data_IF_035083609071
#
_entry.id   IF_035083609071
#
_cell.length_a   1.000
_cell.length_b   1.000
_cell.length_c   1.000
_cell.angle_alpha   90.00
_cell.angle_beta   90.00
_cell.angle_gamma   90.00
#
_symmetry.space_group_name_H-M   'P 1'
#
loop_
_entity.id
_entity.type
_entity.pdbx_description
1 polymer ?
#
# COMPACT_ATOMS: atom_id res chain seq x y z
N UNK A 1 9.68 0.03 -15.85
CA UNK A 1 10.28 -1.45 -16.08
C UNK A 1 9.02 -2.67 -14.89
N UNK A 2 7.76 -3.28 -15.88
CA UNK A 2 6.81 -3.89 -14.65
C UNK A 2 7.61 -5.00 -13.90
N UNK A 3 6.89 -4.83 -12.35
CA UNK A 3 6.48 -5.65 -11.32
C UNK A 3 6.53 -7.19 -12.30
N UNK A 4 6.32 -7.45 -13.49
CA UNK A 4 5.98 -9.15 -13.88
C UNK A 4 6.48 -9.75 -14.04
N UNK A 5 8.03 -8.94 -13.83
CA UNK A 5 9.76 -10.12 -13.62
C UNK A 5 10.11 -10.25 -12.63
N UNK A 6 9.38 -10.04 -11.27
CA UNK A 6 9.49 -10.16 -10.16
C UNK A 6 8.90 -11.13 -9.33
N UNK A 7 7.96 -12.05 -10.09
CA UNK A 7 7.39 -13.54 -9.02
C UNK A 7 6.87 -12.82 -7.88
N UNK A 8 6.38 -11.88 -7.78
CA UNK A 8 5.75 -12.17 -6.65
C UNK A 8 4.11 -12.76 -6.36
N UNK A 9 4.19 -13.36 -5.09
CA UNK A 9 3.43 -13.99 -5.03
C UNK A 9 1.80 -13.53 -4.57
N UNK A 10 1.07 -12.92 -5.12
CA UNK A 10 -0.35 -12.22 -4.64
C UNK A 10 -1.17 -12.98 -3.45
N UNK A 11 -0.92 -14.26 -3.85
CA UNK A 11 -1.23 -15.29 -3.06
C UNK A 11 -1.00 -15.60 -1.45
N UNK A 12 0.48 -14.98 -1.13
CA UNK A 12 1.26 -15.35 -0.08
C UNK A 12 1.24 -15.20 0.93
N UNK A 13 0.91 -15.42 2.06
CA UNK A 13 0.56 -15.57 3.57
C UNK A 13 1.01 -14.00 4.16
N UNK A 14 2.13 -14.08 4.07
CA UNK A 14 2.75 -13.01 4.33
C UNK A 14 3.25 -12.16 2.93
N UNK A 15 2.03 -11.29 2.03
CA UNK A 15 1.93 -10.52 1.09
C UNK A 15 2.30 -9.06 1.69
N UNK A 16 1.96 -8.95 2.90
CA UNK A 16 1.96 -7.47 3.38
C UNK A 16 3.18 -6.94 3.62
N UNK A 17 4.02 -7.99 4.01
CA UNK A 17 5.53 -7.92 5.07
C UNK A 17 6.29 -8.15 3.42
N UNK A 18 5.87 -9.35 2.60
CA UNK A 18 6.79 -9.39 1.05
C UNK A 18 6.73 -7.60 0.38
N UNK A 19 5.44 -6.95 0.71
CA UNK A 19 5.44 -5.61 -0.09
C UNK A 19 6.43 -4.70 0.58
N UNK A 20 5.77 -4.93 1.99
CA UNK A 20 6.43 -3.81 3.08
C UNK A 20 8.01 -3.23 2.61
N UNK A 21 8.69 -5.04 2.62
CA UNK A 21 10.14 -5.32 1.96
C UNK A 21 10.61 -5.03 0.51
N UNK A 22 9.63 -4.94 -0.39
CA UNK A 22 9.84 -4.33 -1.73
C UNK A 22 9.78 -2.92 -1.15
N UNK A 23 9.00 -2.39 -0.87
CA UNK A 23 8.94 -0.83 -0.40
C UNK A 23 10.55 -0.24 -0.20
N UNK A 24 10.58 -1.38 0.84
CA UNK A 24 12.33 -0.59 1.60
C UNK A 24 13.27 -0.86 0.47
N UNK A 25 13.06 -1.87 -0.46
CA UNK A 25 14.08 -1.77 -2.03
C UNK A 25 14.01 -0.70 -2.73
N UNK A 26 12.92 -0.54 -3.09
CA UNK A 26 12.39 0.75 -3.78
C UNK A 26 13.22 2.16 -3.53
N UNK A 27 13.01 2.16 -2.08
CA UNK A 27 13.58 3.64 -1.33
C UNK A 27 14.99 3.62 -1.62
N UNK A 28 16.03 2.33 -1.15
CA UNK A 28 17.68 2.36 -1.49
C UNK A 28 17.59 2.19 -2.93
N UNK A 29 16.92 2.09 -3.88
CA UNK A 29 17.20 2.32 -5.53
C UNK A 29 17.10 3.74 -5.49
N UNK A 30 16.32 4.07 -5.07
CA UNK A 30 15.66 6.19 -5.29
C UNK A 30 17.14 6.79 -4.89
N UNK A 31 17.64 6.20 -3.29
CA UNK A 31 18.79 6.85 -2.54
C UNK A 31 20.15 6.22 -3.40
N UNK A 32 20.35 5.35 -3.60
CA UNK A 32 21.38 4.84 -4.48
C UNK A 32 21.51 5.61 -6.58
N UNK A 33 20.45 5.78 -6.85
CA UNK A 33 20.47 6.30 -8.33
C UNK A 33 20.49 7.66 -7.88
N UNK A 34 19.71 8.65 -6.94
CA UNK A 34 19.90 10.43 -6.77
C UNK A 34 21.56 10.18 -6.52
N UNK A 35 22.62 9.49 -6.39
CA UNK A 35 23.78 10.06 -5.92
C UNK A 35 24.44 9.11 -7.03
N UNK A 36 23.83 8.73 -8.26
CA UNK A 36 24.75 8.68 -9.89
C UNK A 36 25.26 9.35 -10.89
N UNK A 37 24.62 10.87 -10.59
CA UNK A 37 24.93 11.79 -11.58
C UNK A 37 24.70 11.08 -13.11
N UNK A 38 23.29 10.54 -13.20
CA UNK A 38 23.67 10.08 -14.88
C UNK A 38 24.66 9.09 -15.08
N UNK A 39 25.37 8.61 -14.25
CA UNK A 39 26.08 7.38 -14.80
C UNK A 39 25.31 6.18 -15.16
N UNK A 40 25.47 5.45 -16.63
CA UNK A 40 25.13 4.67 -16.16
C UNK A 40 25.58 3.43 -15.91
N UNK A 41 26.46 3.30 -15.49
CA UNK A 41 27.05 2.14 -14.90
C UNK A 41 26.50 2.01 -13.78
N UNK A 42 26.70 3.42 -12.81
CA UNK A 42 26.35 3.48 -11.54
C UNK A 42 24.38 2.62 -11.62
N UNK A 43 23.75 3.45 -12.64
CA UNK A 43 22.31 2.44 -12.78
C UNK A 43 22.29 1.31 -12.23
N UNK A 44 22.83 1.00 -13.62
CA UNK A 44 23.10 -0.32 -14.38
C UNK A 44 23.25 -1.17 -12.32
N UNK A 45 24.24 -0.81 -11.83
CA UNK A 45 24.77 -1.11 -10.37
C UNK A 45 23.55 -1.52 -9.26
N UNK A 46 23.00 -0.36 -9.09
CA UNK A 46 21.67 0.26 -8.53
C UNK A 46 20.48 -0.74 -8.74
N UNK A 47 20.36 -1.00 -9.83
CA UNK A 47 19.45 -1.57 -10.50
C UNK A 47 19.37 -3.45 -10.14
N UNK A 48 21.03 -3.74 -10.22
CA UNK A 48 21.46 -4.75 -9.96
C UNK A 48 21.10 -5.16 -8.39
N UNK A 49 21.45 -4.17 -8.14
CA UNK A 49 21.24 -4.71 -5.60
C UNK A 49 20.03 -4.23 -5.59
N UNK A 50 18.90 -3.60 -6.12
CA UNK A 50 17.39 -3.88 -6.33
C UNK A 50 16.88 -5.13 -6.50
N UNK A 51 17.74 -5.56 -7.55
CA UNK A 51 17.32 -7.06 -7.93
C UNK A 51 17.20 -8.24 -7.04
N UNK A 52 18.59 -8.10 -6.25
CA UNK A 52 19.18 -8.87 -5.22
C UNK A 52 18.73 -8.40 -3.86
N UNK A 53 18.23 -7.41 -3.57
CA UNK A 53 17.53 -7.39 -2.34
C UNK A 53 15.92 -7.75 -2.93
N UNK A 54 14.74 -7.21 -3.77
CA UNK A 54 13.73 -8.26 -3.93
C UNK A 54 13.52 -9.73 -3.95
N UNK A 55 14.62 -10.25 -4.44
CA UNK A 55 14.57 -11.77 -4.80
C UNK A 55 15.07 -12.27 -2.93
N UNK A 56 15.21 -11.65 -2.01
CA UNK A 56 15.45 -12.24 -0.31
C UNK A 56 14.29 -11.74 0.10
N UNK A 57 13.33 -10.73 -0.57
CA UNK A 57 12.09 -10.64 0.06
C UNK A 57 11.39 -11.71 0.59
N UNK A 58 10.00 -11.71 1.29
CA UNK A 58 9.39 -12.53 1.76
C UNK A 58 8.01 -12.80 0.00
N UNK A 59 7.60 -14.13 -0.44
CA UNK A 59 6.84 -13.61 -1.42
C UNK A 59 7.33 -13.74 -2.33
N UNK A 60 9.03 -13.29 -2.78
CA UNK A 60 9.51 -13.64 -3.79
C UNK A 60 9.96 -14.19 -4.03
N UNK A 61 11.10 -14.69 -5.08
CA UNK A 61 11.32 -16.04 -5.36
C UNK A 61 12.70 -16.23 -5.03
N UNK A 62 13.35 -15.73 -3.62
CA UNK A 62 14.02 -16.36 -2.24
C UNK A 62 13.48 -17.07 -1.56
N UNK A 63 12.38 -16.83 -1.45
CA UNK A 63 11.26 -17.30 -0.11
C UNK A 63 9.66 -17.20 -0.53
N UNK A 64 9.35 -17.85 -1.59
CA UNK A 64 8.30 -18.19 -2.05
C UNK A 64 6.81 -18.89 -0.57
N UNK A 65 7.52 -18.76 0.08
CA UNK A 65 6.37 -19.76 1.17
C UNK A 65 6.26 -18.31 2.56
N UNK A 66 6.86 -17.12 1.77
CA UNK A 66 6.72 -16.13 2.90
C UNK A 66 7.80 -15.86 3.65
N UNK A 67 7.35 -15.74 5.26
CA UNK A 67 8.29 -15.66 6.14
C UNK A 67 9.06 -16.58 6.79
N UNK A 68 8.15 -18.18 6.27
CA UNK A 68 8.26 -19.39 7.22
C UNK A 68 9.69 -19.67 6.44
N UNK A 69 11.03 -19.82 7.44
CA UNK A 69 12.49 -20.77 6.74
C UNK A 69 13.02 -19.45 6.02
N UNK A 70 12.50 -18.18 6.08
CA UNK A 70 13.11 -16.76 5.25
C UNK A 70 14.40 -16.20 6.10
N UNK A 71 15.38 -16.13 5.86
CA UNK A 71 16.45 -15.61 6.70
C UNK A 71 16.03 -13.66 6.55
N UNK A 72 15.20 -13.00 6.24
CA UNK A 72 15.61 -12.05 5.71
C UNK A 72 14.59 -11.55 7.24
N UNK A 73 15.27 -10.20 7.54
CA UNK A 73 15.66 -9.62 8.89
C UNK A 73 13.98 -9.30 9.05
N UNK A 74 13.40 -8.50 8.16
CA UNK A 74 11.66 -8.70 8.24
C UNK A 74 10.96 -9.63 8.68
N UNK A 75 11.24 -10.59 8.16
CA UNK A 75 10.61 -12.09 9.26
C UNK A 75 11.30 -12.37 10.58
N UNK A 76 11.93 -11.73 11.34
CA UNK A 76 12.44 -12.00 12.58
C UNK A 76 11.38 -10.99 13.43
N UNK A 77 10.83 -9.96 13.28
CA UNK A 77 9.62 -9.38 13.63
C UNK A 77 8.64 -9.91 13.00
N UNK A 78 7.69 -10.71 13.50
CA UNK A 78 6.19 -11.59 13.34
C UNK A 78 5.32 -9.83 13.15
N UNK A 79 5.93 -9.27 13.26
CA UNK A 79 4.93 -7.59 13.05
C UNK A 79 5.72 -6.94 11.73
N UNK A 80 4.69 -7.68 10.51
CA UNK A 80 4.18 -6.64 9.61
C UNK A 80 3.43 -5.49 10.55
N UNK A 81 4.15 -4.28 10.35
CA UNK A 81 3.68 -2.87 11.16
C UNK A 81 2.18 -3.27 11.01
N UNK A 82 1.29 -4.15 11.68
CA UNK A 82 0.24 -3.50 11.87
C UNK A 82 -0.69 -2.20 11.61
N UNK A 83 -0.37 -0.83 10.77
CA UNK A 83 -0.79 -0.39 10.48
C UNK A 83 -2.47 -0.26 9.96
N UNK A 84 -3.12 -0.12 10.98
CA UNK A 84 -4.67 0.07 10.96
C UNK A 84 -5.08 1.74 10.60
N UNK A 85 -5.53 1.50 9.27
CA UNK A 85 -6.18 2.96 8.99
C UNK A 85 -7.84 2.77 8.91
N UNK A 86 -8.49 3.16 9.58
CA UNK A 86 -9.71 3.33 9.47
C UNK A 86 -9.92 4.72 8.86
N UNK A 87 -11.26 4.52 7.92
CA UNK A 87 -12.05 5.02 6.93
C UNK A 87 -13.72 5.25 7.76
N UNK A 88 -13.81 6.52 8.70
CA UNK A 88 -15.20 6.32 9.14
C UNK A 88 -15.89 7.82 8.54
N UNK A 89 -17.33 7.68 8.20
CA UNK A 89 -17.89 8.50 7.79
C UNK A 89 -18.35 9.58 8.84
N UNK A 90 -17.79 9.20 10.12
CA UNK A 90 -18.35 10.21 11.31
C UNK A 90 -16.98 11.10 11.34
N UNK A 91 -16.35 10.34 10.79
CA UNK A 91 -14.92 11.39 10.35
C UNK A 91 -14.92 12.02 9.74
N UNK A 92 -15.78 11.93 8.39
CA UNK A 92 -16.07 12.94 6.94
C UNK A 92 -16.07 14.39 7.61
N UNK A 93 -16.80 14.86 7.97
CA UNK A 93 -16.69 16.46 8.59
C UNK A 93 -15.59 17.10 9.20
N UNK A 94 -14.73 16.55 9.37
CA UNK A 94 -13.23 16.92 10.12
C UNK A 94 -12.22 16.27 9.24
N UNK A 95 -12.34 15.92 7.63
CA UNK A 95 -11.49 15.53 7.14
C UNK A 95 -9.98 14.51 7.71
N UNK A 96 -10.88 13.63 8.63
CA UNK A 96 -9.58 12.93 9.28
C UNK A 96 -10.19 11.50 8.51
N UNK A 97 -8.54 10.87 9.07
CA UNK A 97 -8.90 9.14 8.97
C UNK A 97 -8.25 8.88 10.53
N UNK A 98 -8.45 7.30 11.23
CA UNK A 98 -7.72 7.14 12.33
C UNK A 98 -6.85 6.17 11.88
N UNK A 99 -5.61 6.50 12.52
CA UNK A 99 -4.19 5.26 11.99
C UNK A 99 -3.73 5.10 13.39
N UNK A 100 -3.84 3.51 13.42
CA UNK A 100 -3.56 2.98 14.42
C UNK A 100 -2.28 2.29 14.87
N UNK A 101 -1.27 2.62 14.82
CA UNK A 101 0.25 1.72 14.72
C UNK A 101 0.57 0.91 15.89
N UNK A 102 0.69 0.05 15.56
CA UNK A 102 0.66 -1.57 16.38
C UNK A 102 2.01 -1.45 17.21
N UNK A 103 3.10 -0.84 16.27
CA UNK A 103 4.08 -0.73 17.62
C UNK A 103 4.33 0.17 18.69
N UNK A 104 3.88 1.73 18.32
CA UNK A 104 3.69 2.33 19.37
C UNK A 104 2.39 2.21 20.47
N UNK A 105 1.84 1.30 20.11
CA UNK A 105 0.04 1.29 20.63
C UNK A 105 -0.62 2.55 20.60
N UNK A 106 -0.45 3.89 19.68
CA UNK A 106 -0.90 5.25 19.26
C UNK A 106 -1.64 4.99 18.40
N UNK A 107 -2.90 5.66 18.92
CA UNK A 107 -4.27 6.50 17.36
C UNK A 107 -3.84 8.00 17.24
N UNK A 108 -3.22 8.09 16.16
CA UNK A 108 -3.19 9.37 15.05
C UNK A 108 -4.63 9.49 14.45
N UNK A 109 -4.74 10.63 13.99
CA UNK A 109 -5.99 11.56 13.19
C UNK A 109 -4.89 12.27 12.25
N UNK A 110 -4.88 11.18 10.92
CA UNK A 110 -4.59 11.65 9.64
C UNK A 110 -5.27 13.03 8.40
N UNK A 111 -5.24 13.63 7.81
CA UNK A 111 -5.49 14.45 7.20
C UNK A 111 -5.81 13.31 5.97
N UNK A 112 -7.69 13.53 5.76
CA UNK A 112 -7.98 12.82 4.71
C UNK A 112 -9.23 13.45 4.15
N UNK A 113 -9.17 13.87 2.63
CA UNK A 113 -9.92 14.63 2.29
C UNK A 113 -11.59 13.63 1.85
N UNK A 114 -12.43 13.77 2.18
CA UNK A 114 -13.41 13.35 2.06
C UNK A 114 -14.30 13.58 0.96
N UNK A 115 -14.23 15.12 0.75
CA UNK A 115 -14.92 15.84 -0.23
C UNK A 115 -16.22 15.79 0.26
N UNK A 116 -15.98 15.69 1.49
CA UNK A 116 -17.38 15.67 1.88
C UNK A 116 -18.78 16.33 1.23
N UNK A 117 -19.76 15.82 1.00
CA UNK A 117 -20.86 16.18 0.03
C UNK A 117 -21.69 15.39 -0.54
N UNK A 118 -23.24 15.64 -0.49
CA UNK A 118 -24.14 15.02 -1.40
C UNK A 118 -23.79 14.01 -2.75
N UNK A 119 -22.46 14.60 -3.74
CA UNK A 119 -21.96 14.16 -4.66
C UNK A 119 -21.64 12.82 -4.38
N UNK A 120 -20.51 13.12 -3.66
CA UNK A 120 -19.02 12.24 -3.05
C UNK A 120 -19.73 10.63 -1.86
N UNK A 121 -21.05 11.33 -1.53
CA UNK A 121 -21.99 10.44 -0.75
C UNK A 121 -21.17 9.21 -0.04
N UNK A 122 -20.45 9.28 0.86
CA UNK A 122 -19.30 8.19 1.71
C UNK A 122 -20.63 7.57 2.82
N UNK A 123 -21.48 8.43 2.76
CA UNK A 123 -22.10 7.79 4.22
C UNK A 123 -22.84 6.12 3.32
N UNK A 124 -22.70 5.27 4.64
CA UNK A 124 -23.47 3.98 4.26
C UNK A 124 -22.58 3.51 3.43
N UNK A 125 -21.36 4.04 2.66
CA UNK A 125 -20.64 3.32 1.75
C UNK A 125 -19.95 1.39 2.22
N UNK A 126 -19.75 0.48 1.64
CA UNK A 126 -18.54 -0.47 1.67
C UNK A 126 -17.38 -0.22 1.22
N UNK A 127 -16.41 -0.54 2.23
CA UNK A 127 -15.31 -0.86 1.86
C UNK A 127 -14.71 -1.76 1.26
N UNK A 128 -13.89 -1.84 0.24
CA UNK A 128 -13.55 -2.91 -0.52
C UNK A 128 -11.66 -2.51 -0.63
N UNK A 129 -10.84 -3.40 -0.97
CA UNK A 129 -9.52 -3.72 -1.58
C UNK A 129 -9.12 -4.13 -2.85
N UNK A 130 -8.50 -3.88 -3.92
CA UNK A 130 -8.60 -4.40 -4.89
C UNK A 130 -7.17 -3.95 -5.16
N UNK A 131 -6.14 -4.79 -5.74
CA UNK A 131 -4.68 -4.31 -6.57
C UNK A 131 -4.14 -3.68 -5.63
N UNK A 132 -4.06 -3.38 -4.51
CA UNK A 132 -3.34 -2.36 -3.60
C UNK A 132 -4.11 -1.12 -3.43
N UNK A 133 -5.36 -0.81 -4.33
CA UNK A 133 -6.17 0.23 -4.47
C UNK A 133 -7.19 0.22 -3.40
N UNK A 134 -8.25 1.44 -2.36
CA UNK A 134 -8.62 1.27 -1.52
C UNK A 134 -9.80 2.14 -2.21
N UNK A 135 -11.31 0.99 -2.27
CA UNK A 135 -12.04 1.29 -2.90
C UNK A 135 -13.73 1.57 -1.74
N UNK A 136 -14.23 2.69 -1.74
CA UNK A 136 -15.51 2.91 -1.35
C UNK A 136 -16.90 2.38 -2.76
N UNK A 137 -17.79 1.45 -2.12
CA UNK A 137 -18.69 1.36 -2.70
C UNK A 137 -20.35 1.60 -2.37
N UNK A 138 -21.06 2.20 -3.55
CA UNK A 138 -22.32 2.86 -2.75
C UNK A 138 -22.49 4.00 -2.29
N UNK A 139 -23.23 3.95 -1.37
CA UNK A 139 -23.70 5.56 -0.65
C UNK A 139 -24.76 5.52 -0.56
N UNK A 140 -25.53 6.06 0.27
CA UNK A 140 -27.05 6.53 0.91
C UNK A 140 -27.85 6.82 -0.14
N UNK A 141 -27.28 8.21 -0.94
CA UNK A 141 -28.06 8.36 -2.21
C UNK A 141 -27.84 8.06 -3.41
N UNK A 142 -26.10 7.57 -3.55
CA UNK A 142 -25.89 6.98 -4.95
C UNK A 142 -25.09 5.65 -4.34
N UNK A 143 -25.99 4.64 -4.54
CA UNK A 143 -25.79 3.29 -4.08
C UNK A 143 -24.75 2.11 -5.22
N UNK A 144 -24.89 2.96 -6.17
CA UNK A 144 -24.25 2.48 -7.30
C UNK A 144 -22.78 3.09 -7.81
N UNK A 145 -22.05 4.09 -6.71
CA UNK A 145 -20.94 5.13 -6.93
C UNK A 145 -19.82 4.46 -6.47
N UNK A 146 -18.95 4.20 -7.49
CA UNK A 146 -17.15 3.95 -7.21
C UNK A 146 -16.47 4.99 -6.59
N UNK A 147 -16.00 5.67 -5.31
CA UNK A 147 -14.53 5.67 -5.04
C UNK A 147 -13.74 5.59 -4.80
N UNK A 148 -12.60 6.01 -5.12
CA UNK A 148 -11.17 5.20 -4.49
C UNK A 148 -10.51 6.34 -3.39
N UNK A 149 -9.79 6.29 -2.59
CA UNK A 149 -9.06 7.16 -2.11
C UNK A 149 -7.79 7.00 -2.88
N UNK A 150 -7.43 8.48 -3.17
CA UNK A 150 -5.96 8.46 -4.14
C UNK A 150 -5.44 9.95 -3.32
N UNK A 151 -4.47 10.49 -3.32
CA UNK A 151 -3.49 11.62 -2.59
C UNK A 151 -4.28 11.69 -1.51
N UNK A 152 -4.48 10.78 -0.53
CA UNK A 152 -5.32 11.04 0.42
C UNK A 152 -6.29 12.41 0.49
N UNK A 153 -7.59 11.66 -0.87
CA UNK A 153 -8.87 12.39 -0.86
C UNK A 153 -9.84 10.92 -1.70
N UNK A 154 -10.91 11.15 -0.96
CA UNK A 154 -12.02 10.45 -1.61
C UNK A 154 -12.44 11.12 -3.35
N UNK A 155 -12.11 9.99 -4.37
CA UNK A 155 -12.17 10.63 -5.24
C UNK A 155 -13.42 9.84 -6.09
N UNK A 156 -14.62 10.27 -6.69
CA UNK A 156 -15.31 9.13 -7.25
C UNK A 156 -15.16 9.18 -8.72
N UNK A 157 -15.23 7.90 -8.89
CA UNK A 157 -14.53 7.14 -9.91
C UNK A 157 -15.88 6.98 -11.54
N UNK A 158 -15.09 6.95 -12.63
CA UNK A 158 -16.56 7.63 -13.59
C UNK A 158 -17.30 6.02 -14.12
N UNK A 159 -16.52 4.96 -13.36
CA UNK A 159 -17.34 3.28 -13.08
C UNK A 159 -18.23 3.54 -12.01
N UNK A 160 -19.63 2.93 -12.54
CA UNK A 160 -20.74 2.97 -11.69
C UNK A 160 -20.58 1.02 -11.54
N UNK A 161 -21.18 0.39 -10.36
CA UNK A 161 -21.38 -0.77 -10.20
C UNK A 161 -22.73 -0.93 -11.38
N UNK A 162 -22.89 -1.63 -12.18
CA UNK A 162 -23.93 -1.93 -13.11
C UNK A 162 -25.24 -3.19 -12.11
#
# INVERSE_FOLDING_TARGET
>A
MSLELLNFNLRCVDGDVGQLCADQCQTKLEECTSTCDGSPSCNSRCNGEWLDCLTVCPCYSGCPEGCQGCPNPICGDNSAKKHLFVIDERMGDYNKGMHWNSETEEIQFRNINYNYSWQYDIEDTCYAMMNGEHYLLGGWYNRNAVAKIEDCAVKKQDVVLE
#
